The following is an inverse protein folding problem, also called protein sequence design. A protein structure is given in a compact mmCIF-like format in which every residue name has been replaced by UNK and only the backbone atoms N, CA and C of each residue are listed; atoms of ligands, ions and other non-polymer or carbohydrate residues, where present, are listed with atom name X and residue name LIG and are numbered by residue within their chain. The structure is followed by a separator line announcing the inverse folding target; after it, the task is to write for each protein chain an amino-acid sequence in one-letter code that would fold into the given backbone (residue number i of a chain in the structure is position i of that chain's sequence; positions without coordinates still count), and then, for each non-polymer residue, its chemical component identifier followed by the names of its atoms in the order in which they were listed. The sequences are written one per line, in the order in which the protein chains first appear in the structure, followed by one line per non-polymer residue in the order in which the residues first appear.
data_IF_122551751705
#
_entry.id   IF_122551751705
#
_cell.length_a   1.000
_cell.length_b   1.000
_cell.length_c   1.000
_cell.angle_alpha   90.00
_cell.angle_beta   90.00
_cell.angle_gamma   90.00
#
_symmetry.space_group_name_H-M   'P 1'
#
loop_
_entity.id
_entity.type
_entity.pdbx_description
1 polymer ?
#
# COMPACT_ATOMS: atom_id res chain seq x y z
N UNK A 1 0.40 17.82 7.82
CA UNK A 1 0.63 17.81 8.55
C UNK A 1 0.60 16.85 9.45
N UNK A 2 1.07 17.50 10.41
CA UNK A 2 1.59 15.98 11.48
C UNK A 2 1.59 16.70 13.03
N UNK A 3 0.52 15.73 14.22
CA UNK A 3 1.18 16.24 15.34
C UNK A 3 2.57 15.94 16.22
N UNK A 4 2.76 16.45 17.45
CA UNK A 4 3.83 16.44 17.93
C UNK A 4 4.48 14.89 18.43
N UNK A 5 3.22 13.72 18.49
CA UNK A 5 4.12 12.66 18.49
C UNK A 5 4.18 11.82 17.07
N UNK A 6 4.16 12.64 15.92
CA UNK A 6 4.41 12.17 14.82
C UNK A 6 3.65 11.50 13.99
N UNK A 7 2.25 11.54 14.00
CA UNK A 7 0.75 11.18 13.65
C UNK A 7 0.48 12.22 12.30
N UNK A 8 -0.15 11.62 11.08
CA UNK A 8 -0.46 12.28 10.22
C UNK A 8 -1.61 12.79 10.70
N UNK A 9 -2.39 14.22 11.01
CA UNK A 9 -3.46 15.01 11.23
C UNK A 9 -4.27 15.46 9.65
N UNK A 10 -3.10 15.92 8.52
CA UNK A 10 -3.70 15.83 7.42
C UNK A 10 -2.89 15.98 6.21
N UNK A 11 -3.36 15.51 5.34
CA UNK A 11 -2.55 15.00 4.10
C UNK A 11 -3.37 15.93 2.82
N UNK A 12 -2.36 16.49 1.68
CA UNK A 12 -3.21 16.52 0.38
C UNK A 12 -2.10 16.67 0.07
N UNK A 13 -2.44 15.31 -1.57
CA UNK A 13 -0.70 15.06 -2.10
C UNK A 13 -1.25 14.14 -3.34
N UNK A 14 -0.12 14.08 -4.15
CA UNK A 14 0.10 12.77 -4.70
C UNK A 14 1.45 12.26 -5.23
N UNK A 15 1.95 11.09 -5.28
CA UNK A 15 2.91 10.20 -4.96
C UNK A 15 2.84 9.30 -6.55
N UNK A 16 4.07 9.44 -7.13
CA UNK A 16 4.04 8.38 -7.71
C UNK A 16 5.40 7.69 -8.26
N UNK A 17 5.05 6.50 -7.72
CA UNK A 17 6.19 5.39 -8.15
C UNK A 17 6.63 4.59 -8.98
N UNK A 18 7.72 5.76 -9.62
CA UNK A 18 8.14 4.85 -11.51
C UNK A 18 8.97 3.48 -10.82
N UNK A 19 8.73 2.52 -11.91
CA UNK A 19 9.11 1.26 -11.58
C UNK A 19 9.12 0.36 -10.36
N UNK A 20 7.79 0.89 -10.12
CA UNK A 20 7.68 -0.42 -8.98
C UNK A 20 7.17 -1.58 -9.15
N UNK A 21 8.11 -2.38 -7.70
CA UNK A 21 8.18 -3.94 -8.02
C UNK A 21 8.28 -4.67 -7.05
N UNK A 22 7.85 -5.92 -6.60
CA UNK A 22 8.43 -6.63 -5.35
C UNK A 22 9.08 -8.13 -6.16
N UNK A 23 10.02 -8.65 -5.36
CA UNK A 23 10.50 -9.28 -5.74
C UNK A 23 10.56 -10.72 -4.53
N UNK A 24 10.36 -11.32 -4.45
CA UNK A 24 10.18 -12.67 -3.58
C UNK A 24 10.66 -14.09 -4.58
N UNK A 25 9.86 -15.23 -4.21
CA UNK A 25 9.93 -16.25 -5.39
C UNK A 25 9.83 -16.32 -6.88
N UNK A 26 8.84 -14.58 -7.17
CA UNK A 26 8.29 -14.27 -8.83
C UNK A 26 9.32 -12.74 -8.44
N UNK A 27 9.14 -12.16 -9.94
CA UNK A 27 9.05 -10.68 -9.82
C UNK A 27 8.18 -10.59 -10.30
N UNK A 28 7.23 -9.57 -9.24
CA UNK A 28 6.15 -9.10 -9.97
C UNK A 28 6.36 -7.24 -9.95
N UNK A 29 6.04 -7.07 -11.28
CA UNK A 29 6.18 -5.42 -11.53
C UNK A 29 5.41 -4.72 -11.76
N UNK A 30 4.77 -3.79 -10.74
CA UNK A 30 3.45 -2.93 -10.92
C UNK A 30 3.68 -1.64 -11.80
N UNK A 31 4.70 -1.70 -12.23
CA UNK A 31 5.24 -0.35 -13.17
C UNK A 31 5.52 0.76 -12.63
N UNK A 32 4.65 1.79 -12.98
CA UNK A 32 4.10 3.04 -12.55
C UNK A 32 3.28 2.75 -11.91
N UNK A 33 3.11 3.12 -10.26
CA UNK A 33 1.88 3.33 -9.49
C UNK A 33 2.08 4.59 -9.01
N UNK A 34 0.39 5.79 -9.30
CA UNK A 34 0.42 6.76 -8.79
C UNK A 34 -0.77 6.01 -7.26
N UNK A 35 -0.30 7.56 -5.81
CA UNK A 35 -0.94 7.08 -5.36
C UNK A 35 -1.57 8.99 -4.92
N UNK A 36 -2.86 8.75 -4.74
CA UNK A 36 -3.47 10.14 -4.66
C UNK A 36 -4.11 9.97 -2.63
N UNK A 37 -3.47 10.68 -2.07
CA UNK A 37 -4.05 10.91 -0.37
C UNK A 37 -4.27 12.59 -0.62
N UNK A 38 -5.76 12.22 0.65
CA UNK A 38 -6.25 13.50 1.14
C UNK A 38 -6.86 13.57 2.22
N UNK A 39 -7.05 14.40 3.34
CA UNK A 39 -7.24 14.47 4.27
C UNK A 39 -6.57 15.30 5.45
N UNK A 40 -7.66 15.75 6.59
CA UNK A 40 -8.20 16.69 7.97
C UNK A 40 -8.55 15.70 9.10
N UNK A 41 -8.41 16.60 9.96
CA UNK A 41 -8.32 16.18 10.92
C UNK A 41 -8.47 14.49 11.63
N UNK A 42 -7.24 14.07 11.10
CA UNK A 42 -6.40 13.03 11.48
C UNK A 42 -7.64 11.27 10.92
N UNK A 43 -8.13 12.36 10.12
CA UNK A 43 -9.18 11.21 8.55
C UNK A 43 -8.17 11.58 7.14
N UNK A 44 -7.85 10.52 7.11
CA UNK A 44 -7.22 10.24 5.54
C UNK A 44 -7.90 9.37 4.50
N UNK A 45 -8.24 9.97 3.45
CA UNK A 45 -8.69 8.73 2.54
C UNK A 45 -7.70 8.55 1.48
N UNK A 46 -7.34 7.32 0.58
CA UNK A 46 -6.69 7.63 0.00
C UNK A 46 -6.75 6.07 -1.61
N UNK A 47 -6.56 6.38 -2.42
CA UNK A 47 -6.56 5.44 -3.51
C UNK A 47 -5.08 5.02 -4.07
N UNK A 48 -4.86 4.04 -4.88
CA UNK A 48 -3.90 3.73 -5.58
C UNK A 48 -4.19 2.90 -6.48
N UNK A 49 -3.38 3.50 -8.04
CA UNK A 49 -3.54 2.64 -8.94
C UNK A 49 -2.05 2.22 -9.89
N UNK A 50 -2.69 1.84 -10.91
CA UNK A 50 -1.07 1.39 -11.62
C UNK A 50 -1.32 1.65 -13.31
N UNK A 51 -0.37 2.29 -13.89
CA UNK A 51 -0.86 2.29 -15.09
C UNK A 51 -0.89 1.74 -16.12
N UNK A 52 -0.82 0.26 -15.96
CA UNK A 52 -0.52 -0.90 -16.89
C UNK A 52 0.72 -0.72 -17.16
N UNK A 53 1.47 -0.63 -16.77
CA UNK A 53 3.27 -0.91 -17.53
C UNK A 53 3.93 -2.03 -17.28
N UNK A 54 3.09 -2.51 -15.98
CA UNK A 54 3.63 -3.71 -15.54
C UNK A 54 3.38 -5.59 -15.55
N UNK A 55 3.62 -6.21 -15.47
CA UNK A 55 3.25 -7.23 -15.70
C UNK A 55 1.86 -7.72 -14.20
N UNK A 56 1.75 -7.11 -13.61
CA UNK A 56 1.24 -6.92 -12.18
C UNK A 56 0.09 -5.01 -12.38
N UNK A 57 -1.40 -6.09 -12.36
CA UNK A 57 -2.13 -4.50 -12.24
C UNK A 57 -2.77 -4.25 -11.04
N UNK A 58 -2.57 -3.14 -10.29
CA UNK A 58 -2.97 -3.16 -8.69
C UNK A 58 -4.25 -1.57 -8.95
N UNK A 59 -5.49 -2.06 -7.99
CA UNK A 59 -6.39 -0.63 -7.59
C UNK A 59 -6.29 -0.57 -6.34
N UNK A 60 -6.94 0.05 -5.62
CA UNK A 60 -7.25 -0.07 -4.19
C UNK A 60 -7.17 1.28 -3.94
N UNK A 61 -7.83 1.39 -2.70
CA UNK A 61 -8.44 2.14 -1.65
C UNK A 61 -7.65 1.86 -0.09
N UNK A 62 -7.41 2.83 0.51
CA UNK A 62 -6.71 2.89 1.86
C UNK A 62 -8.09 4.17 2.52
N UNK A 63 -8.44 3.98 3.97
CA UNK A 63 -8.33 4.97 4.64
C UNK A 63 -7.43 5.02 6.33
N UNK A 64 -7.26 6.35 7.15
CA UNK A 64 -7.27 6.37 8.21
C UNK A 64 -7.94 6.98 9.49
N UNK A 65 -8.26 6.79 10.20
CA UNK A 65 -8.98 7.48 11.38
C UNK A 65 -7.74 7.62 12.43
N UNK A 66 -7.29 8.68 13.39
CA UNK A 66 -6.37 8.39 13.70
C UNK A 66 -5.25 7.73 13.58
N UNK A 67 -5.19 6.19 14.65
CA UNK A 67 -3.92 5.71 14.10
C UNK A 67 -4.57 4.16 13.57
N UNK A 68 -5.46 4.54 13.67
CA UNK A 68 -6.23 2.66 12.84
C UNK A 68 -5.98 3.01 11.19
N UNK A 69 -5.63 2.27 10.53
CA UNK A 69 -5.66 2.42 8.76
C UNK A 69 -6.38 1.06 8.58
N UNK A 70 -7.27 1.04 7.08
CA UNK A 70 -7.25 0.00 6.78
C UNK A 70 -7.50 0.28 4.88
N UNK A 71 -6.75 -1.01 4.47
CA UNK A 71 -6.54 -0.83 2.93
C UNK A 71 -7.41 -1.89 2.27
N UNK A 72 -7.58 -1.75 0.90
CA UNK A 72 -8.68 -2.98 0.35
C UNK A 72 -7.49 -2.68 -0.98
N UNK A 73 -6.81 -3.89 -1.61
CA UNK A 73 -6.10 -3.58 -2.94
C UNK A 73 -6.66 -4.75 -4.24
N UNK A 74 -6.95 -4.80 -5.07
CA UNK A 74 -7.08 -5.87 -5.84
C UNK A 74 -5.85 -6.08 -7.13
N UNK A 75 -4.94 -6.91 -6.51
CA UNK A 75 -4.11 -7.35 -7.57
C UNK A 75 -4.73 -8.41 -8.39
N UNK A 76 -4.36 -7.90 -10.09
CA UNK A 76 -4.31 -9.01 -11.29
C UNK A 76 -3.11 -8.95 -12.06
N UNK A 77 -2.45 -10.09 -12.11
CA UNK A 77 -1.62 -10.96 -12.66
C UNK A 77 -1.69 -10.38 -14.43
N UNK A 78 -0.97 -10.70 -15.27
CA UNK A 78 -1.00 -10.72 -16.39
C UNK A 78 -1.49 -12.15 -16.82
N UNK A 79 -2.79 -12.62 -17.49
CA UNK A 79 -3.15 -13.51 -17.21
C UNK A 79 -2.57 -14.67 -18.08
N UNK A 80 -1.03 -14.02 -19.25
CA UNK A 80 -0.26 -15.18 -19.32
C UNK A 80 1.15 -14.92 -18.93
N UNK A 81 0.93 -14.48 -17.27
CA UNK A 81 2.23 -15.08 -16.62
C UNK A 81 1.70 -16.07 -15.90
N UNK A 82 2.21 -17.18 -15.92
CA UNK A 82 1.46 -18.27 -15.45
C UNK A 82 2.48 -18.52 -13.35
N UNK A 83 3.63 -17.96 -13.63
CA UNK A 83 4.80 -17.91 -13.20
C UNK A 83 4.21 -16.90 -11.70
N UNK A 84 3.90 -15.80 -11.87
CA UNK A 84 3.35 -14.83 -10.99
C UNK A 84 1.40 -14.95 -10.55
N UNK A 85 0.60 -15.59 -11.64
CA UNK A 85 -0.23 -16.28 -11.10
C UNK A 85 -0.26 -17.17 -10.18
N UNK A 86 0.48 -18.12 -10.01
CA UNK A 86 1.52 -19.31 -9.33
C UNK A 86 1.85 -18.66 -7.86
N UNK A 87 2.69 -17.81 -8.11
CA UNK A 87 3.02 -16.93 -6.73
C UNK A 87 1.94 -16.39 -5.88
N UNK A 88 0.91 -15.57 -6.21
CA UNK A 88 -0.10 -14.59 -6.19
C UNK A 88 -1.07 -15.54 -5.29
N UNK A 89 -0.87 -17.06 -5.46
CA UNK A 89 -1.78 -17.82 -5.04
C UNK A 89 -1.65 -17.89 -3.36
N UNK A 90 -0.75 -17.48 -2.67
CA UNK A 90 -0.76 -17.03 -1.46
C UNK A 90 -0.96 -15.96 -0.67
N UNK A 91 -1.47 -15.23 -1.64
CA UNK A 91 -1.58 -13.41 -1.36
C UNK A 91 -2.81 -12.93 -1.05
N UNK A 92 -3.26 -13.05 -0.09
CA UNK A 92 -4.86 -12.57 0.18
C UNK A 92 -5.99 -13.83 -0.56
N UNK A 93 -6.98 -13.40 -0.02
CA UNK A 93 -8.47 -13.54 -0.59
C UNK A 93 -8.31 -14.14 -2.65
N UNK A 94 -8.89 -15.19 -3.40
CA UNK A 94 -9.02 -15.13 -4.45
C UNK A 94 -10.06 -14.76 -4.94
N UNK A 95 -10.06 -13.42 -6.03
CA UNK A 95 -10.64 -12.47 -6.79
C UNK A 95 -11.66 -13.46 -7.62
N UNK A 96 -10.62 -13.94 -8.77
CA UNK A 96 -11.09 -14.67 -9.53
C UNK A 96 -10.76 -15.92 -10.54
N UNK A 97 -11.46 -16.02 -11.44
CA UNK A 97 -10.30 -17.41 -11.94
C UNK A 97 -9.10 -17.41 -12.69
N UNK A 98 -8.68 -16.04 -13.15
CA UNK A 98 -7.66 -15.60 -13.27
C UNK A 98 -6.36 -15.34 -13.04
N UNK A 99 -6.88 -15.33 -11.45
CA UNK A 99 -5.42 -15.12 -10.75
C UNK A 99 -5.69 -14.43 -9.85
N UNK A 100 -6.69 -12.94 -9.95
CA UNK A 100 -6.81 -12.00 -9.64
C UNK A 100 -6.61 -12.46 -7.42
N UNK A 101 -5.89 -11.20 -6.99
CA UNK A 101 -6.86 -11.41 -5.35
C UNK A 101 -6.57 -10.24 -4.74
N UNK A 102 -7.94 -10.20 -4.16
CA UNK A 102 -8.23 -9.22 -2.98
C UNK A 102 -7.14 -9.27 -1.36
N UNK A 103 -6.76 -8.06 -1.37
CA UNK A 103 -5.95 -7.93 -0.44
C UNK A 103 -6.47 -6.79 0.97
N UNK A 104 -6.93 -7.55 1.89
CA UNK A 104 -7.25 -6.39 2.84
C UNK A 104 -6.03 -6.42 4.29
N UNK A 105 -5.83 -5.45 4.10
CA UNK A 105 -5.36 -4.94 5.19
C UNK A 105 -5.59 -4.20 5.89
N UNK A 106 -5.17 -4.34 7.87
CA UNK A 106 -5.87 -3.62 8.65
C UNK A 106 -4.63 -3.39 9.46
N UNK A 107 -4.56 -2.48 10.60
CA UNK A 107 -3.58 -2.36 11.25
C UNK A 107 -3.68 -0.89 12.42
N UNK A 108 -2.22 -0.58 13.01
CA UNK A 108 -2.56 0.93 13.95
C UNK A 108 -0.89 1.28 13.79
N UNK A 109 -0.67 2.89 13.57
CA UNK A 109 0.50 3.27 13.25
C UNK A 109 0.98 3.57 14.79
N UNK A 110 1.54 2.93 15.37
CA UNK A 110 2.85 3.08 16.75
C UNK A 110 3.58 4.12 16.53
N UNK A 111 3.42 5.35 17.27
CA UNK A 111 4.73 6.26 17.07
C UNK A 111 6.17 5.73 18.04
N UNK A 112 7.68 5.65 17.04
CA UNK A 112 8.62 5.43 17.66
C UNK A 112 8.63 6.20 19.17
N UNK A 113 9.07 5.90 20.28
CA UNK A 113 9.23 6.55 21.48
C UNK A 113 10.41 6.86 20.97
N UNK A 114 10.49 8.32 21.20
CA UNK A 114 12.42 8.59 21.30
C UNK A 114 12.71 8.17 22.38
N UNK A 115 13.44 7.57 22.30
CA UNK A 115 14.43 7.41 23.41
C UNK A 115 15.11 8.19 23.38
N UNK A 116 14.99 10.01 23.86
CA UNK A 116 15.74 10.71 24.40
C UNK A 116 16.96 10.46 25.15
N UNK A 117 18.11 10.34 24.36
CA UNK A 117 19.64 10.13 25.10
C UNK A 117 20.12 10.17 26.42
N UNK A 118 19.70 9.24 27.27
CA UNK A 118 20.27 9.52 29.16
C UNK A 118 22.25 10.11 28.53
N UNK A 119 22.14 11.54 28.79
CA UNK A 119 23.60 12.21 28.74
C UNK A 119 24.12 11.80 30.25
N UNK A 120 25.00 10.74 30.55
CA UNK A 120 25.30 11.42 32.17
C UNK A 120 26.66 12.02 32.41
N UNK A 121 26.15 12.57 33.35
CA UNK A 121 27.20 14.09 33.51
C UNK A 121 28.42 13.29 33.73
#
# INVERSE_FOLDING_TARGET
SIDAEGRPTAVQGKARWVNAGLTGIVRARAGTVLIEARGENSQIDGSLRNEGDGNLGIDGAFSMRGTSYQAQVILRPDPNDAELIQALQWVGQPLDQQGGRLLLIEGEVHGWANSSANTPD
#
